data_IF_179025737455
#
_entry.id   IF_179025737455
#
_cell.length_a   1.000
_cell.length_b   1.000
_cell.length_c   1.000
_cell.angle_alpha   90.00
_cell.angle_beta   90.00
_cell.angle_gamma   90.00
#
_symmetry.space_group_name_H-M   'P 1'
#
loop_
_entity.id
_entity.type
_entity.pdbx_description
1 polymer ?
#
# COMPACT_ATOMS: atom_id res chain seq x y z
N UNK A 1 -2.11 -11.33 -5.63
CA UNK A 1 -2.00 -10.49 -4.44
C UNK A 1 -3.34 -9.69 -3.74
N UNK A 2 -4.10 -10.25 -2.56
CA UNK A 2 -4.55 -9.11 -1.80
C UNK A 2 -4.29 -8.74 -0.90
N UNK A 3 -4.42 -7.88 -0.60
CA UNK A 3 -4.29 -6.93 0.42
C UNK A 3 -5.87 -6.71 1.57
N UNK A 4 -5.33 -6.61 2.87
CA UNK A 4 -6.42 -6.07 3.68
C UNK A 4 -5.77 -4.71 4.26
N UNK A 5 -7.55 -3.75 4.34
CA UNK A 5 -6.93 -2.26 4.48
C UNK A 5 -6.25 -2.03 6.26
N UNK A 6 -7.01 -2.91 6.89
CA UNK A 6 -6.71 -2.97 8.34
C UNK A 6 -6.08 -4.34 9.00
N UNK A 7 -6.05 -4.50 10.56
CA UNK A 7 -6.07 -5.72 11.01
C UNK A 7 -7.06 -6.13 10.84
N UNK A 8 -7.21 -7.38 11.03
CA UNK A 8 -8.08 -8.11 11.46
C UNK A 8 -8.28 -8.14 13.08
N UNK A 9 -9.50 -8.39 13.39
CA UNK A 9 -9.75 -8.44 15.01
C UNK A 9 -9.30 -9.08 15.86
N UNK A 10 -8.63 -10.30 15.40
CA UNK A 10 -7.76 -11.37 16.32
C UNK A 10 -6.48 -11.26 16.08
N UNK A 11 -6.10 -9.92 15.35
CA UNK A 11 -4.76 -9.67 15.02
C UNK A 11 -4.56 -8.87 16.12
N UNK A 12 -5.30 -7.74 16.37
CA UNK A 12 -4.91 -6.60 17.20
C UNK A 12 -5.54 -5.22 16.76
N UNK A 13 -5.39 -4.57 17.37
CA UNK A 13 -5.93 -3.03 17.04
C UNK A 13 -5.31 -2.22 15.85
N UNK A 14 -5.82 -1.61 15.19
CA UNK A 14 -5.76 -0.46 14.35
C UNK A 14 -4.70 0.40 14.96
N UNK A 15 -3.83 1.00 13.55
CA UNK A 15 -3.24 1.71 13.96
C UNK A 15 -3.40 2.95 15.21
N UNK A 16 -2.02 3.94 15.59
CA UNK A 16 -2.63 5.20 16.63
C UNK A 16 -1.86 5.92 15.98
N UNK A 17 -1.55 7.40 16.76
CA UNK A 17 -0.29 8.31 16.73
C UNK A 17 0.60 8.12 17.31
N UNK A 18 0.21 6.88 18.44
CA UNK A 18 1.52 6.26 19.18
C UNK A 18 2.06 4.80 18.79
N UNK A 19 0.90 4.02 17.73
CA UNK A 19 1.27 2.65 17.38
C UNK A 19 0.86 2.08 16.14
N UNK A 20 1.51 1.75 15.52
CA UNK A 20 1.29 1.12 13.94
C UNK A 20 0.28 0.00 14.29
N UNK A 21 -0.50 -0.05 15.33
CA UNK A 21 -1.30 -1.14 15.72
C UNK A 21 -0.97 -2.86 15.22
N UNK A 22 -1.98 -4.02 15.53
CA UNK A 22 -1.60 -5.19 14.74
C UNK A 22 -1.29 -4.65 13.29
N UNK A 23 -0.46 -5.88 12.90
CA UNK A 23 0.16 -6.06 11.14
C UNK A 23 -1.54 -6.58 10.71
N UNK A 24 -0.94 -6.01 9.27
CA UNK A 24 -2.47 -6.58 8.15
C UNK A 24 -2.05 -7.84 7.32
N UNK A 25 -2.67 -8.51 6.99
CA UNK A 25 -2.32 -9.23 6.11
C UNK A 25 -2.51 -9.22 4.55
N UNK A 26 -1.47 -9.76 4.07
CA UNK A 26 -1.49 -9.49 2.66
C UNK A 26 -1.15 -11.19 1.94
N UNK A 27 -1.93 -11.77 0.92
CA UNK A 27 -1.98 -12.99 0.48
C UNK A 27 -2.04 -12.95 -0.93
N UNK A 28 -0.94 -14.12 -1.26
CA UNK A 28 -0.47 -14.52 -2.54
C UNK A 28 -1.80 -15.61 -2.11
N UNK A 29 -2.83 -16.00 -3.59
CA UNK A 29 -3.72 -16.40 -4.40
C UNK A 29 -3.81 -17.18 -5.70
N UNK A 30 -3.36 -18.53 -5.93
CA UNK A 30 -3.37 -18.81 -7.16
C UNK A 30 -5.07 -18.65 -8.17
N UNK A 31 -4.55 -17.95 -9.13
CA UNK A 31 -5.96 -16.96 -9.84
C UNK A 31 -7.33 -18.31 -10.47
N UNK A 32 -6.07 -19.73 -10.46
CA UNK A 32 -7.57 -20.91 -11.00
C UNK A 32 -8.13 -21.28 -10.29
N UNK A 33 -7.28 -21.82 -8.91
CA UNK A 33 -7.92 -22.63 -8.05
C UNK A 33 -8.79 -21.48 -7.00
N UNK A 34 -8.20 -20.13 -6.81
CA UNK A 34 -9.08 -19.57 -5.65
C UNK A 34 -8.09 -19.83 -4.02
N UNK A 35 -7.46 -20.04 -4.19
CA UNK A 35 -6.52 -21.22 -2.96
C UNK A 35 -5.42 -19.94 -2.65
N UNK A 36 -5.28 -19.92 -1.37
CA UNK A 36 -4.57 -19.11 -0.98
C UNK A 36 -2.94 -19.97 -1.26
N UNK A 37 -2.06 -19.02 -1.13
CA UNK A 37 -0.75 -19.78 -1.46
C UNK A 37 0.62 -19.59 -0.12
N UNK A 38 0.61 -18.38 -0.29
CA UNK A 38 1.25 -17.53 1.18
C UNK A 38 0.32 -16.51 1.40
N UNK A 39 0.59 -16.19 2.80
CA UNK A 39 0.71 -15.14 3.58
C UNK A 39 1.40 -14.35 4.13
N UNK A 40 1.57 -13.06 3.87
CA UNK A 40 3.11 -12.35 5.53
C UNK A 40 2.27 -10.81 5.85
N UNK A 41 2.53 -11.06 7.25
CA UNK A 41 2.41 -10.21 7.63
C UNK A 41 3.13 -8.81 6.97
N UNK A 42 2.37 -7.65 7.20
CA UNK A 42 2.91 -6.26 6.85
C UNK A 42 2.34 -5.51 8.09
N UNK A 43 3.39 -4.77 8.70
CA UNK A 43 3.39 -3.89 9.70
C UNK A 43 3.18 -2.25 9.18
N UNK A 44 1.98 -2.04 9.52
CA UNK A 44 1.64 -0.07 9.13
C UNK A 44 2.60 0.36 10.31
N UNK A 45 2.74 1.95 9.48
CA UNK A 45 3.06 2.97 10.26
C UNK A 45 2.24 3.73 11.69
N UNK A 46 2.59 3.73 12.34
CA UNK A 46 1.67 4.66 13.32
C UNK A 46 0.57 5.92 12.21
N UNK A 47 -0.15 6.38 12.79
CA UNK A 47 -1.25 7.81 12.46
C UNK A 47 0.12 8.62 12.27
N UNK A 48 0.29 9.16 11.04
CA UNK A 48 1.30 10.05 10.92
C UNK A 48 1.00 11.69 11.72
N UNK A 49 -0.20 12.29 11.89
CA UNK A 49 -1.02 13.13 12.30
C UNK A 49 -1.55 12.74 13.16
N UNK A 50 -1.98 13.75 14.42
CA UNK A 50 -2.99 13.89 15.44
C UNK A 50 -4.35 14.45 14.87
N UNK A 51 -4.92 13.80 15.02
CA UNK A 51 -6.83 14.64 14.49
C UNK A 51 -6.78 15.97 15.87
N UNK A 52 -7.27 17.15 14.45
CA UNK A 52 -7.36 18.42 15.13
C UNK A 52 -8.93 18.68 15.54
N UNK A 53 -9.49 17.67 15.05
CA UNK A 53 -10.75 17.67 15.29
C UNK A 53 -11.79 16.57 15.58
N UNK A 54 -12.73 16.52 16.26
CA UNK A 54 -13.40 15.13 16.80
C UNK A 54 -13.66 14.05 15.37
N UNK A 55 -13.17 13.17 15.65
CA UNK A 55 -13.73 12.34 14.43
C UNK A 55 -12.51 11.05 13.88
N UNK A 56 -12.77 10.38 12.95
CA UNK A 56 -11.52 9.15 13.13
C UNK A 56 -10.41 9.63 12.68
N UNK A 57 -9.58 8.73 12.49
CA UNK A 57 -8.45 8.87 12.90
C UNK A 57 -7.32 7.57 12.62
N UNK A 58 -6.89 7.19 11.55
CA UNK A 58 -6.24 6.28 10.62
C UNK A 58 -5.21 5.79 10.23
N UNK A 59 -4.50 4.50 9.65
CA UNK A 59 -3.58 4.82 8.83
C UNK A 59 -3.71 2.90 8.09
N UNK A 60 -3.83 3.06 7.12
CA UNK A 60 -3.86 1.71 6.37
C UNK A 60 -3.74 1.43 4.93
N UNK A 61 -3.56 0.36 4.59
CA UNK A 61 -2.75 -0.42 3.33
C UNK A 61 -3.95 -0.36 1.96
N UNK A 62 -4.00 0.89 1.37
CA UNK A 62 -5.55 1.19 0.05
C UNK A 62 -5.03 0.99 -1.09
N UNK A 63 -4.02 0.23 -1.21
CA UNK A 63 -3.18 -0.36 -2.73
C UNK A 63 -2.20 -0.94 -2.60
N UNK A 64 -1.67 -2.43 -3.23
CA UNK A 64 -0.91 -2.97 -3.52
C UNK A 64 -0.82 -2.86 -4.86
N UNK A 65 0.89 -2.84 -5.38
CA UNK A 65 1.20 -3.14 -6.67
C UNK A 65 2.56 -4.03 -7.01
N UNK A 66 2.27 -5.02 -7.87
CA UNK A 66 3.55 -5.71 -8.20
C UNK A 66 4.79 -4.72 -8.89
N UNK A 67 5.41 -5.24 -8.33
CA UNK A 67 7.29 -4.28 -8.93
C UNK A 67 8.25 -5.89 -8.94
N UNK A 68 8.41 -6.35 -10.36
CA UNK A 68 8.88 -7.56 -10.72
C UNK A 68 8.57 -9.03 -9.81
N UNK A 69 8.80 -9.68 -9.88
CA UNK A 69 8.50 -11.16 -9.55
C UNK A 69 8.19 -11.05 -7.94
N UNK A 70 8.99 -10.74 -7.32
CA UNK A 70 9.09 -11.00 -5.97
C UNK A 70 9.11 -9.65 -5.03
N UNK A 71 8.48 -8.51 -5.84
CA UNK A 71 8.41 -7.46 -4.75
C UNK A 71 6.49 -6.48 -4.71
N UNK A 72 6.48 -5.95 -3.86
CA UNK A 72 5.31 -5.14 -4.10
C UNK A 72 5.26 -3.89 -3.70
N UNK A 73 4.90 -2.71 -4.29
CA UNK A 73 4.72 -1.39 -3.80
C UNK A 73 3.13 -1.40 -3.16
N UNK A 74 3.70 -0.95 -1.53
CA UNK A 74 2.64 -1.30 -0.70
C UNK A 74 1.80 0.46 -0.10
N UNK A 75 0.97 1.01 -0.36
CA UNK A 75 -0.13 2.49 -0.37
C UNK A 75 -0.40 2.23 0.99
N UNK A 76 0.25 3.31 1.93
CA UNK A 76 -0.26 3.59 3.19
C UNK A 76 -1.19 4.55 2.85
N UNK A 77 -2.17 4.99 3.26
CA UNK A 77 -3.10 6.23 2.96
C UNK A 77 -3.49 5.76 5.04
N UNK A 78 -3.09 7.72 5.11
CA UNK A 78 -3.85 7.83 6.37
C UNK A 78 -4.84 8.90 5.94
N UNK A 79 -5.85 9.00 7.35
CA UNK A 79 -6.45 9.97 7.49
C UNK A 79 -6.87 10.61 8.89
N UNK A 80 -6.70 12.12 9.44
CA UNK A 80 -6.92 12.29 10.63
C UNK A 80 -8.01 13.79 10.73
N UNK A 81 -9.25 13.55 11.35
CA UNK A 81 -9.57 14.38 11.02
C UNK A 81 -9.08 16.12 11.83
N UNK A 82 -9.57 16.46 11.03
CA UNK A 82 -9.14 17.99 10.95
C UNK A 82 -7.71 18.51 10.68
N UNK A 83 -6.81 17.45 10.68
CA UNK A 83 -5.72 17.27 9.63
C UNK A 83 -5.40 17.07 8.33
N UNK A 84 -6.42 16.14 8.07
CA UNK A 84 -6.34 15.70 6.31
C UNK A 84 -5.41 14.68 5.87
N UNK A 85 -5.75 14.08 4.83
CA UNK A 85 -4.65 12.79 4.63
C UNK A 85 -3.51 12.79 3.88
N UNK A 86 -3.09 11.53 4.11
CA UNK A 86 -1.61 11.75 3.69
C UNK A 86 -1.55 9.78 3.24
N UNK A 87 -0.56 10.26 2.52
CA UNK A 87 0.45 8.90 1.45
C UNK A 87 1.35 8.41 1.51
N UNK A 88 2.52 7.46 1.79
CA UNK A 88 3.31 6.94 1.63
C UNK A 88 3.70 5.30 1.11
N UNK A 89 4.68 5.76 0.18
CA UNK A 89 4.81 4.85 -0.58
C UNK A 89 5.88 3.61 -0.02
N UNK A 90 5.96 2.59 0.11
CA UNK A 90 6.83 1.52 0.50
C UNK A 90 6.69 0.20 -0.34
N UNK A 91 8.00 -0.16 -0.14
CA UNK A 91 8.39 -1.39 -0.87
C UNK A 91 8.86 -2.58 -0.28
N UNK A 92 8.29 -3.69 -0.23
CA UNK A 92 8.68 -4.80 -0.04
C UNK A 92 8.99 -6.24 -0.87
N UNK A 93 9.89 -7.05 -0.21
CA UNK A 93 10.27 -8.23 -0.82
C UNK A 93 9.54 -8.98 -0.19
N UNK A 94 8.15 -10.27 -1.22
CA UNK A 94 6.89 -10.73 -0.52
C UNK A 94 7.84 -12.53 -0.09
N UNK A 95 9.32 -12.57 -0.03
CA UNK A 95 9.91 -13.89 0.23
C UNK A 95 10.50 -13.55 1.88
N UNK A 96 10.44 -12.19 2.08
CA UNK A 96 10.78 -11.94 3.26
C UNK A 96 9.59 -11.98 4.11
N UNK A 97 10.17 -12.20 5.52
CA UNK A 97 8.87 -12.35 6.60
C UNK A 97 7.93 -13.83 6.74
N UNK A 98 7.62 -13.88 7.84
CA UNK A 98 6.83 -15.37 8.11
C UNK A 98 5.93 -15.57 7.20
N UNK A 99 5.70 -16.66 6.51
CA UNK A 99 4.36 -17.59 6.13
C UNK A 99 3.48 -17.71 7.09
N UNK A 100 2.17 -17.02 7.47
CA UNK A 100 0.99 -16.58 8.46
C UNK A 100 -0.08 -17.49 7.90
N UNK A 101 -0.37 -18.29 6.82
CA UNK A 101 -1.79 -18.49 6.12
C UNK A 101 -2.32 -19.42 7.43
N UNK A 102 -1.46 -20.22 7.81
CA UNK A 102 -1.94 -21.57 9.13
C UNK A 102 -2.44 -20.71 10.15
N UNK A 103 -2.33 -19.43 10.66
CA UNK A 103 -1.99 -18.55 11.78
C UNK A 103 -3.41 -17.82 12.09
N UNK A 104 -4.36 -18.68 13.34
CA UNK A 104 -5.54 -17.80 13.03
C UNK A 104 -5.56 -16.29 14.11
N UNK A 105 -4.75 -16.13 14.75
CA UNK A 105 -4.02 -14.53 15.23
C UNK A 105 -2.79 -14.55 14.95
N UNK A 106 -2.23 -13.50 14.45
CA UNK A 106 -1.08 -12.87 14.55
C UNK A 106 -0.53 -12.32 15.96
N UNK A 107 0.15 -12.56 16.46
CA UNK A 107 1.12 -12.12 17.91
C UNK A 107 2.87 -11.58 17.78
N UNK A 108 3.47 -10.64 18.38
CA UNK A 108 4.97 -10.53 18.32
C UNK A 108 5.49 -11.97 18.52
N UNK A 109 5.20 -13.24 19.08
CA UNK A 109 5.72 -14.18 19.56
C UNK A 109 6.07 -15.17 18.85
N UNK A 110 5.09 -15.07 17.19
CA UNK A 110 4.82 -15.97 16.38
C UNK A 110 4.86 -16.02 15.04
N UNK A 111 5.32 -14.72 14.47
CA UNK A 111 5.40 -14.02 13.19
C UNK A 111 6.51 -13.22 13.16
N UNK A 112 7.45 -12.92 12.16
CA UNK A 112 7.83 -12.11 11.77
C UNK A 112 7.35 -10.74 10.46
N UNK A 113 6.85 -10.07 10.61
CA UNK A 113 6.92 -8.63 9.62
C UNK A 113 7.53 -8.78 8.16
N UNK A 114 7.06 -8.97 7.02
CA UNK A 114 8.03 -8.78 6.14
C UNK A 114 8.70 -7.38 6.30
N UNK A 115 9.90 -7.23 5.98
CA UNK A 115 10.76 -5.60 6.03
C UNK A 115 9.97 -4.86 4.99
N UNK A 116 9.93 -3.17 5.22
CA UNK A 116 9.51 -2.13 4.25
C UNK A 116 10.65 -1.51 3.87
N UNK A 117 10.73 -0.83 2.93
CA UNK A 117 11.50 0.30 2.71
C UNK A 117 10.55 1.76 1.90
N UNK A 118 10.71 2.79 2.47
CA UNK A 118 9.99 3.44 2.13
C UNK A 118 10.32 4.18 0.79
N UNK A 119 9.67 4.30 -0.14
CA UNK A 119 10.37 5.20 -1.12
C UNK A 119 9.86 6.97 -1.22
N UNK A 120 8.42 6.79 -1.07
CA UNK A 120 7.91 8.32 -0.97
C UNK A 120 7.50 8.84 -0.10
N UNK A 121 7.20 9.39 0.55
CA UNK A 121 6.22 10.27 1.46
C UNK A 121 5.41 11.23 0.45
N UNK A 122 4.25 11.19 0.05
CA UNK A 122 3.89 12.48 -0.87
C UNK A 122 3.45 14.09 0.11
N UNK A 123 3.23 13.83 1.22
CA UNK A 123 3.47 15.29 1.67
C UNK A 123 5.21 16.10 1.69
N UNK A 124 6.02 15.14 1.75
CA UNK A 124 7.33 15.13 2.30
C UNK A 124 8.02 15.66 0.20
N UNK A 125 6.88 15.86 -0.95
CA UNK A 125 7.54 16.05 -2.32
C UNK A 125 6.74 16.83 -2.50
N UNK A 126 5.80 17.61 -1.66
CA UNK A 126 5.22 18.71 -1.71
C UNK A 126 3.78 18.66 -2.29
N UNK A 127 3.46 17.43 -2.55
CA UNK A 127 1.70 17.71 -2.56
C UNK A 127 0.56 17.45 -1.19
N UNK A 128 -0.45 17.60 -1.83
CA UNK A 128 -1.41 17.31 -0.61
C UNK A 128 -1.90 16.23 -1.47
N UNK A 129 -2.50 15.36 -0.87
CA UNK A 129 -3.34 13.90 -1.36
C UNK A 129 -4.42 14.47 -0.68
N UNK A 130 -5.82 13.77 -1.63
CA UNK A 130 -6.69 13.66 -1.06
C UNK A 130 -6.69 12.09 -0.57
N UNK A 131 -7.94 11.33 -0.34
CA UNK A 131 -7.71 9.75 -0.16
C UNK A 131 -7.61 8.83 -1.85
N UNK A 132 -6.38 9.13 -1.23
CA UNK A 132 -5.50 7.93 -2.64
C UNK A 132 -6.19 6.77 -2.20
N UNK A 133 -6.68 6.09 -3.31
CA UNK A 133 -6.82 4.87 -3.20
C UNK A 133 -6.99 3.65 -3.99
N UNK A 134 -5.98 4.01 -4.93
CA UNK A 134 -5.30 3.59 -6.16
C UNK A 134 -3.91 3.81 -6.92
N UNK A 135 -3.26 2.52 -7.32
CA UNK A 135 -2.13 2.96 -7.50
C UNK A 135 -1.91 2.21 -9.11
N UNK A 136 -1.15 2.49 -10.23
CA UNK A 136 -0.62 1.49 -11.23
C UNK A 136 0.24 2.08 -12.09
N UNK A 137 1.01 1.33 -12.74
CA UNK A 137 1.91 1.82 -13.46
C UNK A 137 1.24 2.53 -14.91
N UNK A 138 1.85 3.52 -14.94
CA UNK A 138 1.78 4.32 -16.43
C UNK A 138 2.79 4.59 -17.56
N UNK A 139 2.38 4.47 -18.45
CA UNK A 139 3.38 4.19 -19.75
C UNK A 139 4.69 4.95 -19.25
N UNK A 140 5.67 4.63 -19.87
CA UNK A 140 6.54 4.94 -19.56
C UNK A 140 7.17 6.35 -20.59
N UNK A 141 7.86 7.54 -19.85
CA UNK A 141 8.08 8.88 -20.22
C UNK A 141 9.76 8.87 -20.03
N UNK A 142 9.63 8.75 -21.36
CA UNK A 142 11.30 9.55 -21.83
C UNK A 142 12.19 7.72 -21.16
N UNK A 143 11.98 7.05 -21.30
CA UNK A 143 12.02 5.47 -20.75
C UNK A 143 12.24 5.52 -18.83
N UNK A 144 11.51 6.56 -18.37
CA UNK A 144 11.69 6.42 -17.03
C UNK A 144 9.74 5.54 -17.04
N UNK A 145 10.26 5.02 -15.74
CA UNK A 145 9.31 4.60 -15.22
C UNK A 145 8.01 5.71 -14.28
N UNK A 146 6.87 5.68 -14.49
CA UNK A 146 5.74 6.62 -13.84
C UNK A 146 5.30 5.83 -13.52
N UNK A 147 4.47 5.87 -11.86
CA UNK A 147 3.60 5.54 -11.52
C UNK A 147 2.00 6.73 -10.96
N UNK A 148 0.59 6.55 -11.27
CA UNK A 148 -0.04 6.86 -11.24
C UNK A 148 -0.84 6.87 -10.01
N UNK A 149 -1.47 7.37 -9.43
CA UNK A 149 -1.90 7.53 -8.47
C UNK A 149 -3.47 8.35 -8.42
N UNK A 150 -5.01 7.36 -7.70
CA UNK A 150 -5.92 8.54 -7.79
C UNK A 150 -6.93 8.26 -6.74
N UNK A 151 -7.22 9.61 -6.19
CA UNK A 151 -8.08 9.35 -5.23
C UNK A 151 -9.46 9.27 -5.47
N UNK A 152 -10.33 8.97 -4.65
CA UNK A 152 -11.81 8.71 -4.17
C UNK A 152 -12.20 9.92 -3.64
N UNK A 153 -12.98 10.23 -4.12
CA UNK A 153 -13.69 11.95 -3.73
C UNK A 153 -14.96 11.33 -2.81
N UNK A 154 -15.25 9.86 -2.37
CA UNK A 154 -15.84 9.57 -1.52
C UNK A 154 -17.92 10.45 -1.53
N UNK A 155 -17.82 10.67 -2.76
CA UNK A 155 -19.24 11.92 -3.31
C UNK A 155 -19.26 12.89 -2.25
N UNK A 156 -18.63 12.96 -1.71
CA UNK A 156 -18.04 13.97 -0.51
C UNK A 156 -17.70 15.46 -1.84
N UNK A 157 -18.43 16.69 -1.47
CA UNK A 157 -18.42 17.74 -2.53
C UNK A 157 -16.97 18.68 -1.78
N UNK A 158 -16.07 18.08 -0.44
CA UNK A 158 -15.37 18.38 -0.12
C UNK A 158 -14.37 18.18 -0.23
N UNK A 159 -14.21 16.81 -0.92
CA UNK A 159 -13.31 15.63 -1.66
C UNK A 159 -12.81 16.14 -2.96
N UNK A 160 -12.01 15.63 -3.73
CA UNK A 160 -11.27 15.91 -4.99
C UNK A 160 -11.39 14.60 -5.71
N UNK A 161 -11.49 13.97 -6.95
CA UNK A 161 -10.87 13.28 -7.67
C UNK A 161 -9.72 13.35 -8.15
N UNK A 162 -8.57 13.17 -7.63
CA UNK A 162 -6.99 13.61 -7.82
C UNK A 162 -6.79 12.55 -8.88
N UNK A 163 -5.50 13.05 -9.93
CA UNK A 163 -4.78 12.09 -10.71
C UNK A 163 -3.27 12.44 -10.71
N UNK A 164 -2.50 11.83 -10.27
CA UNK A 164 -1.35 12.39 -9.57
C UNK A 164 -0.14 11.48 -10.21
N UNK A 165 0.45 12.08 -11.70
CA UNK A 165 1.45 10.91 -12.00
C UNK A 165 3.09 11.05 -11.70
N UNK A 166 3.95 10.60 -11.31
CA UNK A 166 5.07 10.93 -10.58
C UNK A 166 6.34 9.49 -11.14
N UNK A 167 7.70 10.23 -11.09
CA UNK A 167 8.81 9.68 -11.76
C UNK A 167 8.62 8.25 -10.69
N UNK A 168 8.93 7.04 -11.00
CA UNK A 168 9.72 6.43 -9.89
C UNK A 168 11.29 5.94 -10.06
N UNK A 169 11.29 6.35 -8.73
CA UNK A 169 12.86 6.19 -8.80
C UNK A 169 13.05 5.07 -8.03
N UNK A 170 12.86 4.50 -7.52
CA UNK A 170 13.38 3.25 -6.71
C UNK A 170 13.48 3.64 -5.52
N UNK A 171 13.73 3.18 -4.20
CA UNK A 171 13.67 3.07 -3.06
C UNK A 171 15.47 4.22 -2.99
N UNK A 172 16.58 3.57 -3.63
CA UNK A 172 17.69 3.56 -4.32
C UNK A 172 18.16 4.89 -4.99
N UNK A 173 16.72 5.22 -5.81
CA UNK A 173 17.16 6.50 -6.73
C UNK A 173 18.08 5.41 -8.62
N UNK A 174 17.88 4.60 -8.56
CA UNK A 174 18.35 4.03 -9.88
C UNK A 174 17.42 3.87 -10.62
N UNK A 175 16.23 4.12 -10.57
CA UNK A 175 14.96 4.47 -11.44
C UNK A 175 14.40 2.80 -12.03
N UNK A 176 14.76 1.96 -11.02
CA UNK A 176 13.84 0.10 -10.91
C UNK A 176 13.60 -0.27 -12.22
N UNK A 177 13.24 -1.34 -12.24
CA UNK A 177 12.67 -1.60 -13.39
C UNK A 177 10.90 -0.95 -13.34
N UNK A 178 10.37 -0.35 -14.97
CA UNK A 178 8.86 -0.25 -14.46
C UNK A 178 8.13 -2.00 -14.57
N UNK A 179 7.09 -1.79 -14.20
CA UNK A 179 6.48 -2.80 -13.96
C UNK A 179 6.71 -4.20 -13.56
N UNK A 180 6.01 -5.45 -14.15
CA UNK A 180 6.23 -6.49 -14.16
C UNK A 180 6.77 -6.88 -15.51
N UNK A 181 8.16 -7.96 -15.33
CA UNK A 181 8.06 -8.29 -16.97
C UNK A 181 7.65 -9.74 -16.72
N UNK A 182 5.77 -9.44 -16.84
CA UNK A 182 5.54 -10.61 -17.26
C UNK A 182 4.57 -10.25 -18.06
N UNK A 183 4.64 -11.16 -19.43
CA UNK A 183 3.93 -11.25 -20.51
C UNK A 183 2.11 -10.33 -20.41
N UNK A 184 2.39 -8.55 -20.99
CA UNK A 184 1.35 -8.27 -21.51
C UNK A 184 0.34 -9.07 -22.76
N UNK A 185 -0.35 -9.90 -21.34
CA UNK A 185 -1.46 -10.49 -22.48
C UNK A 185 -2.56 -9.26 -22.75
N UNK A 186 -2.42 -8.17 -23.82
CA UNK A 186 -3.78 -7.12 -24.05
C UNK A 186 -3.93 -8.13 -25.13
N UNK A 187 -4.98 -9.04 -25.34
CA UNK A 187 -5.69 -9.58 -25.77
C UNK A 187 -6.96 -8.55 -26.43
N UNK A 188 -6.67 -7.85 -27.86
CA UNK A 188 -7.36 -7.20 -28.57
C UNK A 188 -8.57 -7.99 -28.65
N UNK A 189 -9.95 -8.13 -28.16
CA UNK A 189 -10.88 -7.64 -28.50
C UNK A 189 -11.71 -7.17 -29.90
N UNK A 190 -12.06 -7.80 -30.80
CA UNK A 190 -12.50 -7.16 -32.08
C UNK A 190 -13.73 -6.02 -31.66
#
# INVERSE_FOLDING_TARGET
>A
WLAMELPWHQDGPQATPDSGGAPVRITAMDIASGQPLRQIAYQGDAVPQRRRLPGPQINGVSEILAHGPHHLLVLERSYSAGAGFGARLYRIDTRAGSDTLTLDALTPANHRPVPKTLVADLAALGLTPDNIEGMTWGPPVQGRCVLVFVSDDNFNPAQVTQFIAAQYLGPDGDGGQCGTTGASVLSTYP
#
